data_IF_241388824132
#
_entry.id   IF_241388824132
#
_cell.length_a   1.000
_cell.length_b   1.000
_cell.length_c   1.000
_cell.angle_alpha   90.00
_cell.angle_beta   90.00
_cell.angle_gamma   90.00
#
_symmetry.space_group_name_H-M   'P 1'
#
loop_
_entity.id
_entity.type
_entity.pdbx_description
1 polymer ?
#
# COMPACT_ATOMS: atom_id res chain seq x y z
N UNK A 1 -8.08 -1.90 25.06
CA UNK A 1 -8.05 -1.04 23.78
C UNK A 1 -7.35 -1.43 22.64
N UNK A 2 -8.30 -1.67 21.48
CA UNK A 2 -7.89 -2.37 20.54
C UNK A 2 -8.10 -1.77 19.17
N UNK A 3 -7.91 -0.48 18.91
CA UNK A 3 -7.71 0.09 17.76
C UNK A 3 -6.98 -0.05 16.53
N UNK A 4 -7.30 -0.06 15.69
CA UNK A 4 -6.90 -0.04 14.06
C UNK A 4 -6.93 1.32 13.46
N UNK A 5 -5.84 1.59 12.69
CA UNK A 5 -5.97 3.13 12.09
C UNK A 5 -5.74 2.49 10.50
N UNK A 6 -6.93 3.17 9.86
CA UNK A 6 -6.22 2.37 8.12
C UNK A 6 -6.48 3.72 7.60
N UNK A 7 -5.01 4.16 6.40
CA UNK A 7 -4.91 5.40 6.03
C UNK A 7 -4.92 4.97 4.87
N UNK A 8 -4.84 6.19 3.76
CA UNK A 8 -4.97 6.12 2.43
C UNK A 8 -4.21 7.16 2.12
N UNK A 9 -2.71 6.53 1.19
CA UNK A 9 -1.57 7.26 0.66
C UNK A 9 -1.21 6.83 -0.36
N UNK A 10 -0.78 7.72 -1.59
CA UNK A 10 0.26 7.27 -2.47
C UNK A 10 1.54 7.65 -1.90
N UNK A 11 2.32 8.03 -0.81
CA UNK A 11 3.58 7.77 -0.21
C UNK A 11 3.63 6.43 0.02
N UNK A 12 4.96 5.70 -0.77
CA UNK A 12 5.75 4.53 -0.39
C UNK A 12 5.95 4.01 1.11
N UNK A 13 7.06 5.27 1.20
CA UNK A 13 7.09 5.56 2.66
C UNK A 13 6.60 5.51 3.71
N UNK A 14 5.21 6.29 3.36
CA UNK A 14 4.45 6.12 4.91
C UNK A 14 3.41 4.53 4.94
N UNK A 15 2.98 4.53 3.46
CA UNK A 15 2.18 2.77 3.57
C UNK A 15 3.28 1.50 4.26
N UNK A 16 4.80 1.63 3.91
CA UNK A 16 5.64 0.73 4.89
C UNK A 16 5.48 0.90 5.77
N UNK A 17 4.70 1.55 6.35
CA UNK A 17 5.11 1.76 8.55
C UNK A 17 3.39 1.11 8.95
N UNK A 18 2.47 0.55 7.88
CA UNK A 18 1.69 -0.17 8.29
C UNK A 18 1.79 -1.29 8.41
N UNK A 19 1.52 -2.55 9.36
CA UNK A 19 1.76 -3.92 9.21
C UNK A 19 0.90 -4.54 8.24
N UNK A 20 0.21 -4.13 7.43
CA UNK A 20 -0.46 -4.44 6.13
C UNK A 20 -0.77 -3.24 5.18
N UNK A 21 -0.34 -3.61 3.82
CA UNK A 21 -0.89 -2.35 2.90
C UNK A 21 -1.84 -3.30 1.87
N UNK A 22 -2.63 -2.94 1.31
CA UNK A 22 -3.48 -3.11 0.74
C UNK A 22 -3.27 -2.52 -0.92
N UNK A 23 -2.48 -2.82 -2.10
CA UNK A 23 -2.46 -2.17 -3.22
C UNK A 23 -4.34 -2.10 -4.06
N UNK A 24 -4.22 -1.13 -4.50
CA UNK A 24 -5.59 -0.68 -5.55
C UNK A 24 -5.46 -0.40 -6.39
N UNK A 25 -6.35 -1.00 -7.42
CA UNK A 25 -6.79 -0.09 -9.02
C UNK A 25 -7.83 -0.53 -9.38
N UNK A 26 -8.51 0.43 -10.11
CA UNK A 26 -9.92 0.81 -10.50
C UNK A 26 -10.62 0.40 -9.48
N UNK A 27 -10.62 1.17 -8.00
CA UNK A 27 -11.79 0.50 -7.00
C UNK A 27 -11.51 -0.99 -6.38
N UNK A 28 -10.53 -1.49 -7.24
CA UNK A 28 -10.37 -2.83 -6.31
C UNK A 28 -9.50 -2.82 -5.56
N UNK A 29 -9.06 -4.15 -4.55
CA UNK A 29 -7.53 -4.39 -4.27
C UNK A 29 -7.38 -5.24 -4.86
N UNK A 30 -6.03 -5.62 -5.44
CA UNK A 30 -5.20 -5.83 -6.49
C UNK A 30 -4.43 -6.81 -5.63
N UNK A 31 -3.52 -6.42 -4.91
CA UNK A 31 -2.80 -7.00 -4.17
C UNK A 31 -2.75 -6.75 -2.91
N UNK A 32 -2.10 -7.52 -1.82
CA UNK A 32 -2.25 -7.35 -0.18
C UNK A 32 -0.55 -7.89 0.49
N UNK A 33 0.48 -6.63 0.87
CA UNK A 33 1.43 -7.24 1.49
C UNK A 33 1.42 -6.82 2.70
N UNK A 34 2.00 -8.03 3.37
CA UNK A 34 2.39 -7.94 4.78
C UNK A 34 3.65 -7.99 5.19
N UNK A 35 3.90 -6.77 6.09
CA UNK A 35 4.81 -6.18 6.53
C UNK A 35 6.04 -5.54 4.91
N UNK A 36 5.22 -4.23 4.43
CA UNK A 36 5.45 -3.87 3.30
C UNK A 36 6.67 -3.38 3.47
N UNK A 37 7.79 -3.41 2.50
CA UNK A 37 8.74 -2.25 2.39
C UNK A 37 8.40 -1.38 1.64
N UNK A 38 9.19 0.23 1.85
CA UNK A 38 8.89 0.95 0.93
C UNK A 38 9.34 0.84 -0.65
N UNK A 39 10.73 0.49 -0.92
CA UNK A 39 10.89 -0.06 -2.26
C UNK A 39 10.21 -1.34 -2.80
N UNK A 40 9.48 -1.85 -2.48
CA UNK A 40 8.25 -2.65 -2.61
C UNK A 40 7.12 -2.14 -3.09
N UNK A 41 6.34 -1.05 -2.82
CA UNK A 41 5.00 -0.17 -2.57
C UNK A 41 5.83 0.66 -3.63
N UNK A 42 6.43 1.43 -4.07
CA UNK A 42 7.18 2.01 -4.91
C UNK A 42 6.88 1.85 -6.14
N UNK A 43 7.53 0.19 -6.37
CA UNK A 43 8.00 -0.54 -7.44
C UNK A 43 6.23 -0.74 -8.14
N UNK A 44 5.15 -1.30 -7.13
CA UNK A 44 3.88 -1.28 -7.37
C UNK A 44 3.05 -0.12 -7.98
N UNK A 45 3.05 0.94 -7.45
CA UNK A 45 3.00 2.19 -8.01
C UNK A 45 2.97 3.31 -8.97
N UNK A 46 4.46 2.96 -9.57
CA UNK A 46 5.22 3.06 -10.37
C UNK A 46 4.12 2.14 -11.80
N UNK A 47 4.08 0.80 -11.52
CA UNK A 47 3.88 0.21 -12.43
C UNK A 47 2.24 -0.20 -12.71
N UNK A 48 1.36 0.70 -11.65
CA UNK A 48 -0.18 1.34 -12.19
C UNK A 48 -0.18 2.03 -12.79
N UNK A 49 0.87 3.39 -12.40
CA UNK A 49 0.64 4.72 -13.13
C UNK A 49 0.84 4.64 -14.46
N UNK A 50 1.49 3.31 -14.83
CA UNK A 50 1.92 2.92 -16.54
C UNK A 50 0.65 2.69 -16.97
N UNK A 51 -0.70 2.19 -16.51
CA UNK A 51 -1.90 1.38 -17.11
C UNK A 51 -3.34 2.26 -17.33
#
# INVERSE_FOLDING_TARGET
>A
LGQTVVMVTHDPAAAARAHRALVMADGRVVEALERPTAPQLAERLVALGER
#
